data_IF_373576871333
#
_entry.id   IF_373576871333
#
_cell.length_a   1.000
_cell.length_b   1.000
_cell.length_c   1.000
_cell.angle_alpha   90.00
_cell.angle_beta   90.00
_cell.angle_gamma   90.00
#
_symmetry.space_group_name_H-M   'P 1'
#
loop_
_entity.id
_entity.type
_entity.pdbx_description
1 polymer ?
#
# COMPACT_ATOMS: atom_id res chain seq x y z
N UNK A 1 0.42 -10.02 1.65
CA UNK A 1 -0.01 -8.67 1.97
C UNK A 1 0.02 -8.36 3.67
N UNK A 2 0.22 -7.47 4.15
CA UNK A 2 0.26 -6.72 5.48
C UNK A 2 -0.70 -6.34 5.69
N UNK A 3 -1.91 -6.35 6.38
CA UNK A 3 -2.95 -5.32 6.87
C UNK A 3 -3.44 -5.19 7.78
N UNK A 4 -3.66 -3.95 8.32
CA UNK A 4 -3.71 -2.83 9.33
C UNK A 4 -4.68 -2.05 9.69
N UNK A 5 -5.38 -1.93 10.73
CA UNK A 5 -6.31 -0.74 11.18
C UNK A 5 -5.62 0.43 11.99
N UNK A 6 -6.09 1.81 11.98
CA UNK A 6 -5.51 2.19 13.08
C UNK A 6 -6.64 2.35 14.49
N UNK A 7 -6.11 1.63 15.49
CA UNK A 7 -7.20 1.33 16.61
C UNK A 7 -8.52 1.10 16.38
N UNK A 8 -8.18 -0.69 16.33
CA UNK A 8 -9.27 -1.52 16.06
C UNK A 8 -10.50 -1.48 17.05
N UNK A 9 -9.96 -1.25 18.02
CA UNK A 9 -11.30 -1.08 19.21
C UNK A 9 -11.87 -0.02 19.39
N UNK A 10 -11.32 1.51 18.90
CA UNK A 10 -12.01 2.48 18.52
C UNK A 10 -12.49 2.52 17.09
N UNK A 11 -11.63 2.47 16.30
CA UNK A 11 -12.40 2.96 14.81
C UNK A 11 -12.71 1.30 14.13
N UNK A 12 -12.41 0.14 14.66
CA UNK A 12 -13.15 -0.73 14.17
C UNK A 12 -11.76 -1.28 12.84
N UNK A 13 -12.13 -2.56 12.19
CA UNK A 13 -11.73 -2.92 11.42
C UNK A 13 -11.67 -2.23 9.80
N UNK A 14 -10.83 -2.48 8.66
CA UNK A 14 -10.76 -1.76 7.58
C UNK A 14 -12.09 -1.63 6.92
N UNK A 15 -12.69 -1.44 6.08
CA UNK A 15 -14.39 -1.37 5.32
C UNK A 15 -14.74 -2.54 4.59
N UNK A 16 -15.53 -3.12 4.46
CA UNK A 16 -15.76 -4.36 4.15
C UNK A 16 -15.29 -4.64 2.49
N UNK A 17 -15.19 -3.85 1.83
CA UNK A 17 -14.51 -4.17 0.22
C UNK A 17 -13.07 -4.18 0.55
N UNK A 18 -12.56 -3.78 1.31
CA UNK A 18 -11.16 -3.95 1.53
C UNK A 18 -10.90 -5.21 2.11
N UNK A 19 -11.42 -5.43 3.45
CA UNK A 19 -11.44 -6.66 3.70
C UNK A 19 -11.79 -8.20 2.67
N UNK A 20 -12.79 -8.16 1.84
CA UNK A 20 -12.92 -9.00 0.81
C UNK A 20 -12.11 -9.41 -0.29
N UNK A 21 -11.14 -8.04 -0.24
CA UNK A 21 -10.31 -8.07 -1.33
C UNK A 21 -8.83 -8.68 -0.68
N UNK A 22 -8.74 -8.80 0.24
CA UNK A 22 -7.88 -9.13 1.10
C UNK A 22 -7.64 -11.10 1.05
N UNK A 23 -6.37 -11.72 0.66
CA UNK A 23 -6.45 -13.18 1.11
C UNK A 23 -6.93 -13.78 2.36
N UNK A 24 -7.46 -15.10 1.90
CA UNK A 24 -8.21 -15.30 3.31
C UNK A 24 -7.23 -15.77 4.47
N UNK A 25 -7.49 -15.94 5.33
CA UNK A 25 -6.56 -15.83 6.51
C UNK A 25 -5.56 -14.49 6.65
N UNK A 26 -5.84 -13.79 6.21
CA UNK A 26 -4.96 -12.15 6.76
C UNK A 26 -5.34 -11.76 7.70
N UNK A 27 -4.47 -11.59 8.67
CA UNK A 27 -4.19 -10.68 9.98
C UNK A 27 -4.11 -9.48 9.92
N UNK A 28 -5.41 -8.38 10.29
CA UNK A 28 -5.60 -7.47 10.79
C UNK A 28 -5.01 -6.88 12.08
N UNK A 29 -3.51 -6.19 11.46
CA UNK A 29 -2.84 -5.93 13.17
C UNK A 29 -3.56 -4.28 13.31
N UNK A 30 -3.64 -4.48 14.64
CA UNK A 30 -3.80 -3.14 15.40
C UNK A 30 -2.47 -2.07 15.71
N UNK A 31 -2.46 -1.30 14.71
CA UNK A 31 -1.57 -0.20 14.44
C UNK A 31 -1.58 0.63 15.46
N UNK A 32 -0.96 1.03 16.19
CA UNK A 32 -1.37 2.01 17.41
C UNK A 32 -0.03 3.24 17.41
N UNK A 33 0.90 3.04 16.41
CA UNK A 33 1.30 4.50 15.65
C UNK A 33 1.67 4.81 14.18
N UNK A 34 1.63 6.28 13.89
CA UNK A 34 1.52 6.62 12.57
C UNK A 34 2.51 5.91 10.96
N UNK A 35 3.80 5.82 11.89
CA UNK A 35 4.37 4.62 10.50
C UNK A 35 4.62 3.39 11.13
N UNK A 36 4.27 2.53 10.29
CA UNK A 36 4.42 1.09 10.78
C UNK A 36 5.19 0.23 11.22
N UNK A 37 6.84 0.93 10.47
CA UNK A 37 7.67 0.38 11.02
C UNK A 37 8.32 0.92 12.42
N UNK A 38 7.54 1.69 13.23
CA UNK A 38 8.02 1.85 14.70
C UNK A 38 6.98 1.37 15.64
N UNK A 39 6.13 0.23 14.83
CA UNK A 39 5.56 -0.80 16.26
C UNK A 39 5.88 -2.48 15.04
N UNK A 40 7.66 -3.11 16.26
CA UNK A 40 8.18 -4.06 15.89
C UNK A 40 7.75 -5.19 15.60
N UNK A 41 6.47 -5.63 16.10
CA UNK A 41 5.14 -6.66 15.30
C UNK A 41 4.94 -6.34 14.16
N UNK A 42 4.62 -5.21 13.25
CA UNK A 42 3.80 -4.91 11.93
C UNK A 42 4.87 -5.39 11.70
N UNK A 43 6.18 -4.57 11.68
CA UNK A 43 7.52 -4.82 10.94
C UNK A 43 8.27 -5.99 10.66
N UNK A 44 8.38 -6.32 11.78
CA UNK A 44 8.52 -8.27 11.56
C UNK A 44 7.63 -8.94 11.35
N UNK A 45 6.50 -8.60 11.08
CA UNK A 45 5.41 -9.38 9.90
C UNK A 45 5.59 -8.78 8.36
N UNK A 46 6.14 -7.49 8.25
CA UNK A 46 6.74 -7.16 6.82
C UNK A 46 8.02 -8.16 6.28
N UNK A 47 9.18 -8.03 7.24
CA UNK A 47 10.56 -8.99 6.88
C UNK A 47 9.92 -10.07 7.08
N UNK A 48 8.98 -10.78 7.49
CA UNK A 48 8.52 -11.75 7.40
C UNK A 48 8.19 -12.63 5.65
N UNK A 49 7.54 -11.86 5.42
CA UNK A 49 7.11 -11.60 3.80
C UNK A 49 8.23 -12.18 3.13
N UNK A 50 9.41 -11.98 3.29
CA UNK A 50 10.57 -11.86 2.29
C UNK A 50 10.99 -11.22 1.33
N UNK A 51 10.21 -10.44 1.29
CA UNK A 51 10.12 -9.22 0.16
C UNK A 51 10.95 -7.95 0.80
N UNK A 52 11.68 -7.58 -0.87
CA UNK A 52 12.68 -6.33 -0.37
C UNK A 52 12.21 -5.18 -0.56
N UNK A 53 10.68 -5.34 -1.19
CA UNK A 53 9.76 -4.21 -1.30
C UNK A 53 8.46 -4.08 -1.28
N UNK A 54 8.09 -2.65 -0.85
CA UNK A 54 6.79 -2.55 -0.29
C UNK A 54 5.95 -1.27 -0.66
N UNK A 55 4.78 -2.13 -1.56
CA UNK A 55 4.03 -0.94 -1.74
C UNK A 55 2.55 -0.57 -0.54
N UNK A 56 2.57 0.69 -0.81
CA UNK A 56 1.65 1.32 0.39
C UNK A 56 0.11 1.83 -0.58
N UNK A 57 -0.65 1.09 0.21
CA UNK A 57 -1.84 1.89 -0.17
C UNK A 57 -2.49 2.24 1.43
N UNK A 58 -3.80 3.16 1.00
CA UNK A 58 -4.59 3.37 2.34
C UNK A 58 -4.75 4.89 2.83
N UNK A 59 -4.73 5.34 3.86
CA UNK A 59 -5.33 6.49 4.49
C UNK A 59 -4.42 6.98 5.85
N UNK A 60 -4.01 7.67 6.22
CA UNK A 60 -3.78 9.35 5.24
C UNK A 60 -2.27 9.44 4.46
N UNK A 61 -2.18 10.08 3.11
CA UNK A 61 -1.22 10.17 2.66
C UNK A 61 -0.18 10.80 3.12
N UNK A 62 -0.05 11.99 3.67
CA UNK A 62 0.71 13.10 4.60
C UNK A 62 0.99 12.21 6.33
N UNK A 63 0.68 11.82 6.61
CA UNK A 63 0.91 11.14 7.92
C UNK A 63 0.77 9.75 7.84
N UNK A 64 0.16 8.69 7.93
CA UNK A 64 0.26 7.32 7.70
C UNK A 64 0.73 6.82 7.03
N UNK A 65 0.60 7.21 5.69
CA UNK A 65 1.50 6.65 4.52
C UNK A 65 3.07 7.07 4.69
N UNK A 66 3.19 8.38 4.35
CA UNK A 66 3.97 9.40 4.65
C UNK A 66 5.13 8.64 5.71
N UNK A 67 4.58 8.51 6.67
CA UNK A 67 5.57 8.04 7.94
C UNK A 67 5.89 6.44 7.93
N UNK A 68 4.78 5.71 7.37
CA UNK A 68 5.42 4.25 7.09
C UNK A 68 6.25 4.13 5.89
N UNK A 69 6.11 4.78 4.84
CA UNK A 69 7.45 4.91 3.84
C UNK A 69 8.71 5.18 4.21
N UNK A 70 8.89 6.25 4.91
CA UNK A 70 10.19 6.65 5.15
C UNK A 70 10.81 5.90 6.17
N UNK A 71 10.01 5.03 7.52
CA UNK A 71 10.03 3.91 8.40
C UNK A 71 10.97 2.79 7.26
N UNK A 72 10.06 2.55 6.36
CA UNK A 72 10.25 1.21 5.68
C UNK A 72 11.48 1.52 5.10
N UNK A 73 11.76 2.40 4.11
CA UNK A 73 12.84 3.02 3.56
C UNK A 73 14.28 2.64 4.57
N UNK A 74 13.82 3.38 5.67
CA UNK A 74 14.94 3.57 6.75
C UNK A 74 15.38 1.78 7.66
N UNK A 75 14.18 1.01 7.19
CA UNK A 75 14.22 -0.38 7.55
C UNK A 75 15.09 -1.40 6.51
N UNK A 76 15.39 -1.11 5.56
CA UNK A 76 15.69 -1.42 4.13
C UNK A 76 15.34 -1.84 3.11
N UNK A 77 13.70 -1.98 3.39
CA UNK A 77 13.37 -2.04 2.17
C UNK A 77 13.18 -0.60 0.83
N UNK A 78 12.72 -0.94 -0.68
CA UNK A 78 12.63 -0.45 -1.42
C UNK A 78 11.29 -0.17 -1.64
N UNK A 79 10.39 1.43 -1.37
CA UNK A 79 9.46 1.80 -0.67
C UNK A 79 8.72 2.86 -2.49
N UNK A 80 7.43 2.13 -2.78
CA UNK A 80 6.53 2.84 -3.41
C UNK A 80 5.22 3.16 -2.92
N UNK A 81 4.41 4.12 -3.34
CA UNK A 81 3.01 4.47 -2.25
C UNK A 81 2.44 5.26 -3.89
N UNK A 82 1.40 4.59 -4.10
CA UNK A 82 0.23 4.31 -5.14
C UNK A 82 -0.55 5.64 -4.94
N UNK A 83 -0.40 6.60 -5.66
CA UNK A 83 -1.49 8.20 -5.12
C UNK A 83 -2.53 7.72 -5.01
N UNK A 84 -3.15 7.09 -6.27
CA UNK A 84 -4.37 6.89 -6.73
C UNK A 84 -4.93 5.90 -5.92
N UNK A 85 -4.42 4.87 -4.77
CA UNK A 85 -4.94 4.58 -4.07
C UNK A 85 -4.55 4.69 -2.77
N UNK A 86 -4.07 6.14 -2.39
CA UNK A 86 -3.64 6.98 -1.14
C UNK A 86 -4.79 8.11 -1.22
N UNK A 87 -4.88 8.48 0.10
CA UNK A 87 -5.65 9.88 0.00
C UNK A 87 -5.52 10.37 1.44
N UNK A 88 -5.81 11.97 1.41
CA UNK A 88 -5.72 12.77 2.51
C UNK A 88 -6.72 13.95 2.19
N UNK A 89 -7.14 14.48 3.01
CA UNK A 89 -7.97 16.02 3.12
C UNK A 89 -7.50 17.09 2.45
N UNK A 90 -7.80 17.62 1.38
CA UNK A 90 -7.40 18.98 0.58
C UNK A 90 -6.23 19.12 0.46
N UNK A 91 -5.26 20.15 0.46
CA UNK A 91 -3.40 20.07 -0.39
C UNK A 91 -2.42 18.76 0.83
N UNK A 92 -3.06 18.04 1.74
CA UNK A 92 -2.34 17.29 2.89
C UNK A 92 -1.92 16.43 1.50
N UNK A 93 -2.80 15.85 0.41
CA UNK A 93 -2.61 15.00 -0.09
C UNK A 93 -1.75 15.01 -0.95
N UNK A 94 -1.14 16.01 -1.88
CA UNK A 94 -0.04 16.58 -2.67
C UNK A 94 0.83 16.66 -1.61
N UNK A 95 1.05 16.96 -0.51
CA UNK A 95 2.39 17.74 0.19
C UNK A 95 2.81 16.20 0.93
N UNK A 96 1.97 15.04 1.19
CA UNK A 96 2.35 14.25 1.31
C UNK A 96 3.43 13.56 0.46
N UNK A 97 2.45 13.15 -1.11
CA UNK A 97 2.39 12.80 -2.33
C UNK A 97 4.31 13.25 -2.19
N UNK A 98 4.52 14.72 -2.22
CA UNK A 98 6.26 15.25 -2.52
C UNK A 98 7.03 14.98 -1.66
N UNK A 99 6.66 15.04 -0.05
CA UNK A 99 7.61 14.80 0.71
C UNK A 99 7.83 13.52 0.92
N UNK A 100 7.24 12.22 0.22
CA UNK A 100 7.87 10.95 0.28
C UNK A 100 8.46 10.91 -1.36
N UNK A 101 8.45 11.27 -2.57
CA UNK A 101 8.87 11.87 -3.56
C UNK A 101 10.65 12.52 -3.27
N UNK A 102 10.71 13.06 -2.62
CA UNK A 102 11.88 14.20 -1.96
C UNK A 102 12.89 13.00 -1.13
N UNK A 103 12.20 12.07 -0.59
CA UNK A 103 12.51 11.01 0.36
C UNK A 103 13.25 9.56 -1.05
N UNK A 104 13.08 9.74 -1.88
CA UNK A 104 12.89 8.73 -2.88
C UNK A 104 12.14 7.97 -2.71
N UNK A 105 10.81 7.80 -2.31
CA UNK A 105 9.90 6.50 -2.14
C UNK A 105 9.09 6.74 -3.74
N UNK A 106 9.13 6.22 -4.59
CA UNK A 106 8.20 5.85 -5.47
C UNK A 106 6.99 6.17 -5.44
N UNK A 107 6.97 7.06 -6.48
CA UNK A 107 5.32 7.59 -6.40
C UNK A 107 4.80 7.35 -7.39
N UNK A 108 3.96 6.29 -7.66
CA UNK A 108 3.06 5.25 -9.08
C UNK A 108 1.60 5.47 -8.37
N UNK A 109 1.25 4.41 -9.76
CA UNK A 109 -0.15 4.29 -9.75
C UNK A 109 -0.64 2.97 -9.88
N UNK A 110 -1.68 2.65 -9.54
CA UNK A 110 -2.18 1.17 -9.31
C UNK A 110 -2.17 0.93 -10.68
N UNK A 111 -2.28 1.33 -12.12
CA UNK A 111 -1.71 0.87 -13.23
C UNK A 111 -0.42 1.26 -13.24
N UNK A 112 0.54 1.77 -12.81
CA UNK A 112 2.05 1.86 -12.95
C UNK A 112 2.45 0.31 -12.43
N UNK A 113 1.87 0.49 -10.96
CA UNK A 113 2.16 -1.10 -10.39
C UNK A 113 1.70 -2.22 -10.92
N UNK A 114 0.50 -2.11 -11.83
CA UNK A 114 0.11 -3.38 -13.13
C UNK A 114 1.24 -3.53 -13.49
N UNK A 115 1.69 -2.95 -14.50
CA UNK A 115 2.28 -2.78 -15.56
C UNK A 115 3.37 -3.09 -15.46
N UNK A 116 4.01 -2.89 -14.45
CA UNK A 116 5.32 -2.80 -13.61
C UNK A 116 5.56 -4.28 -13.48
N UNK A 117 4.14 -4.92 -12.70
CA UNK A 117 4.64 -6.40 -12.41
C UNK A 117 4.36 -7.60 -13.74
N UNK A 118 3.67 -7.04 -14.56
CA UNK A 118 3.08 -7.27 -15.57
C UNK A 118 4.13 -7.88 -16.74
N UNK A 119 4.79 -6.63 -17.30
CA UNK A 119 6.25 -6.64 -18.10
C UNK A 119 6.39 -6.74 -19.31
N UNK A 120 5.42 -7.69 -19.79
CA UNK A 120 5.17 -8.24 -21.07
C UNK A 120 3.86 -8.74 -21.58
N UNK A 121 3.32 -8.83 -22.98
CA UNK A 121 2.02 -9.53 -23.31
C UNK A 121 1.62 -10.60 -23.05
N UNK A 122 2.69 -11.70 -23.01
CA UNK A 122 2.52 -12.74 -22.72
C UNK A 122 1.76 -12.81 -21.32
N UNK A 123 2.75 -12.50 -20.35
CA UNK A 123 2.24 -12.45 -19.09
C UNK A 123 0.79 -11.40 -18.83
N UNK A 124 0.96 -9.95 -19.83
CA UNK A 124 -0.63 -9.82 -19.84
C UNK A 124 -2.15 -10.96 -20.20
N UNK A 125 -1.98 -11.97 -21.20
CA UNK A 125 -2.23 -12.31 -21.76
C UNK A 125 -2.59 -13.60 -20.44
N UNK A 126 -1.39 -13.75 -19.98
CA UNK A 126 -2.07 -15.19 -18.47
C UNK A 126 -2.99 -14.31 -17.36
N UNK A 127 -2.33 -13.60 -16.93
CA UNK A 127 -3.20 -12.74 -16.04
C UNK A 127 -4.30 -12.06 -15.73
N UNK A 128 -5.03 -11.84 -17.50
CA UNK A 128 -6.08 -11.14 -17.08
C UNK A 128 -7.30 -11.50 -17.51
N UNK A 129 -7.58 -12.82 -17.33
CA UNK A 129 -8.50 -13.69 -16.83
C UNK A 129 -8.85 -13.75 -16.01
N UNK A 130 -7.48 -13.80 -14.56
CA UNK A 130 -7.68 -14.13 -13.38
C UNK A 130 -7.23 -12.83 -12.07
N UNK A 131 -7.62 -12.00 -12.63
CA UNK A 131 -7.28 -10.34 -12.04
C UNK A 131 -9.71 -10.28 -12.81
N UNK A 132 -10.26 -11.06 -12.87
CA UNK A 132 -11.67 -10.34 -13.51
C UNK A 132 -11.94 -9.27 -14.16
N UNK A 133 -13.20 -9.42 -14.58
CA UNK A 133 -13.78 -8.48 -15.22
C UNK A 133 -13.79 -7.23 -14.66
N UNK A 134 -13.84 -6.88 -13.55
CA UNK A 134 -14.24 -5.81 -12.82
C UNK A 134 -12.88 -5.16 -12.68
N UNK A 135 -11.93 -4.61 -13.08
CA UNK A 135 -11.03 -3.59 -13.23
C UNK A 135 -11.87 -2.21 -12.79
N UNK A 136 -10.99 -1.43 -12.03
CA UNK A 136 -11.39 -0.05 -11.79
C UNK A 136 -11.09 0.63 -13.03
N UNK A 137 -11.90 1.44 -13.44
CA UNK A 137 -12.29 2.38 -14.74
C UNK A 137 -11.07 2.88 -14.73
N UNK A 138 -10.09 3.12 -15.74
CA UNK A 138 -8.32 3.47 -16.33
C UNK A 138 -7.61 2.36 -15.95
N UNK A 139 -7.84 1.08 -15.19
CA UNK A 139 -6.73 0.57 -14.70
C UNK A 139 -6.13 -0.39 -16.01
N UNK A 140 -6.47 -0.31 -17.25
CA UNK A 140 -6.85 -1.03 -18.20
C UNK A 140 -6.17 0.11 -20.11
N UNK A 141 -5.32 -0.11 -20.38
CA UNK A 141 -5.59 1.00 -21.63
C UNK A 141 -7.03 0.63 -22.36
#
# INVERSE_FOLDING_TARGET
VVAMAEDLARNGPPVAPVLAALPEGTTIHDKRVFGLAGQSGILAAMQATGRDQAILVGLETDVCIAQSALGLLGAGFRVGAVADATGAPGDCHQAGLDRMRDAAVAITTVKGVYYEWVRDLDTLDRIKPLIGSALPDGLTL
#
